data_IF_863152639018
#
_entry.id   IF_863152639018
#
_cell.length_a   1.000
_cell.length_b   1.000
_cell.length_c   1.000
_cell.angle_alpha   90.00
_cell.angle_beta   90.00
_cell.angle_gamma   90.00
#
_symmetry.space_group_name_H-M   'P 1'
#
loop_
_entity.id
_entity.type
_entity.pdbx_description
1 polymer ?
#
# COMPACT_ATOMS: atom_id res chain seq x y z
N UNK A 1 -8.32 78.29 1.12
CA UNK A 1 -7.79 76.62 1.02
C UNK A 1 -7.45 76.09 2.76
N UNK A 2 -8.80 75.33 3.29
CA UNK A 2 -8.87 74.63 4.44
C UNK A 2 -8.76 73.15 4.18
N UNK A 3 -7.50 72.66 5.15
CA UNK A 3 -7.21 71.23 4.36
C UNK A 3 -7.89 70.28 5.33
N UNK A 4 -8.76 69.59 4.71
CA UNK A 4 -9.78 68.40 5.60
C UNK A 4 -8.80 67.23 6.01
N UNK A 5 -8.97 66.95 7.53
CA UNK A 5 -7.76 65.69 7.86
C UNK A 5 -8.62 64.42 7.33
N UNK A 6 -8.01 63.70 7.12
CA UNK A 6 -8.93 62.34 6.47
C UNK A 6 -9.09 61.40 7.54
N UNK A 7 -10.44 61.60 7.94
CA UNK A 7 -11.35 60.71 9.06
C UNK A 7 -10.62 58.99 9.12
N UNK A 8 -10.27 59.16 10.35
CA UNK A 8 -9.22 57.83 10.48
C UNK A 8 -10.75 56.71 10.95
N UNK A 9 -10.98 55.56 9.88
CA UNK A 9 -11.67 54.21 10.07
C UNK A 9 -11.23 53.92 11.53
N UNK A 10 -12.77 53.73 12.01
CA UNK A 10 -12.13 52.82 12.97
C UNK A 10 -11.75 51.17 13.10
N UNK A 11 -10.70 50.85 13.28
CA UNK A 11 -10.21 49.72 13.64
C UNK A 11 -11.00 48.36 14.06
N UNK A 12 -11.83 47.85 13.35
CA UNK A 12 -12.86 46.81 13.48
C UNK A 12 -11.72 45.60 14.16
N UNK A 13 -10.88 45.45 15.20
CA UNK A 13 -10.29 44.26 15.47
C UNK A 13 -11.75 43.09 15.88
N UNK A 14 -12.02 42.81 15.20
CA UNK A 14 -13.19 41.55 15.18
C UNK A 14 -12.31 40.38 14.78
N UNK A 15 -10.93 39.55 15.73
CA UNK A 15 -11.00 38.38 15.52
C UNK A 15 -12.56 37.22 16.08
N UNK A 16 -13.31 37.02 14.83
CA UNK A 16 -14.73 35.75 15.61
C UNK A 16 -13.77 34.81 16.50
N UNK A 17 -14.15 34.72 17.55
CA UNK A 17 -13.47 33.85 18.22
C UNK A 17 -14.82 32.52 17.71
N UNK A 18 -13.80 31.56 16.40
CA UNK A 18 -14.44 31.05 15.58
C UNK A 18 -15.02 29.47 16.55
N UNK A 19 -16.37 29.71 16.84
CA UNK A 19 -16.54 28.55 17.69
C UNK A 19 -17.13 27.59 17.13
N UNK A 20 -17.35 27.89 15.64
CA UNK A 20 -17.33 26.36 14.64
C UNK A 20 -15.97 25.64 14.60
N UNK A 21 -15.04 26.17 14.36
CA UNK A 21 -13.35 25.55 14.45
C UNK A 21 -13.22 24.78 15.50
N UNK A 22 -13.48 25.77 16.54
CA UNK A 22 -13.64 24.59 17.84
C UNK A 22 -14.41 23.69 18.35
N UNK A 23 -15.47 23.72 17.54
CA UNK A 23 -16.88 22.58 17.89
C UNK A 23 -16.00 21.24 16.83
N UNK A 24 -15.64 21.94 15.68
CA UNK A 24 -15.25 21.33 14.55
C UNK A 24 -13.56 20.51 14.97
N UNK A 25 -13.22 20.85 15.82
CA UNK A 25 -11.91 20.13 16.20
C UNK A 25 -12.43 19.38 17.39
N UNK A 26 -13.53 19.91 18.06
CA UNK A 26 -13.67 18.59 19.26
C UNK A 26 -14.54 17.41 18.53
N UNK A 27 -14.89 17.61 17.58
CA UNK A 27 -15.71 16.48 16.93
C UNK A 27 -15.00 15.37 15.96
N UNK A 28 -13.75 16.42 15.26
CA UNK A 28 -12.68 15.62 14.94
C UNK A 28 -11.57 14.65 15.89
N UNK A 29 -11.48 15.35 16.62
CA UNK A 29 -10.74 14.72 18.42
C UNK A 29 -11.75 13.52 18.68
N UNK A 30 -13.02 13.79 18.57
CA UNK A 30 -13.56 13.17 19.21
C UNK A 30 -13.79 11.39 17.87
N UNK A 31 -13.94 11.65 16.98
CA UNK A 31 -14.10 10.70 15.86
C UNK A 31 -12.90 10.30 15.85
N UNK A 32 -11.63 11.16 15.56
CA UNK A 32 -10.13 9.87 15.23
C UNK A 32 -10.12 9.39 17.06
N UNK A 33 -10.59 9.81 18.44
CA UNK A 33 -10.10 8.95 19.17
C UNK A 33 -10.86 7.57 19.28
N UNK A 34 -12.16 7.67 19.09
CA UNK A 34 -12.88 6.21 18.29
C UNK A 34 -12.46 5.59 17.05
N UNK A 35 -11.71 6.33 16.23
CA UNK A 35 -11.15 5.09 15.05
C UNK A 35 -9.65 4.67 15.55
N UNK A 36 -9.44 5.46 16.57
CA UNK A 36 -7.55 4.87 17.34
C UNK A 36 -8.04 3.85 18.27
N UNK A 37 -9.27 4.10 19.12
CA UNK A 37 -9.00 2.94 20.50
C UNK A 37 -8.93 1.72 20.13
N UNK A 38 -9.52 0.98 18.66
CA UNK A 38 -9.50 -0.48 18.96
C UNK A 38 -7.87 -1.16 18.40
N UNK A 39 -6.83 0.12 18.03
CA UNK A 39 -6.04 -0.05 17.73
C UNK A 39 -4.89 0.14 18.46
N UNK A 40 -4.96 1.24 19.06
CA UNK A 40 -4.49 1.21 20.80
C UNK A 40 -4.40 -0.16 21.67
N UNK A 41 -6.00 -0.79 21.46
CA UNK A 41 -6.01 -1.93 22.48
C UNK A 41 -5.04 -2.75 21.97
N UNK A 42 -5.09 -2.81 20.70
CA UNK A 42 -4.37 -4.22 19.94
C UNK A 42 -2.73 -3.69 20.21
N UNK A 43 -2.23 -2.75 20.14
CA UNK A 43 -1.16 -2.39 20.69
C UNK A 43 -0.56 -2.82 22.27
N UNK A 44 -1.64 -1.92 22.91
CA UNK A 44 -1.89 -2.52 24.89
C UNK A 44 -1.82 -3.62 24.66
N UNK A 45 -2.72 -4.55 23.94
CA UNK A 45 -2.01 -5.97 24.44
C UNK A 45 -1.11 -7.02 24.12
N UNK A 46 -0.65 -6.43 23.15
CA UNK A 46 0.83 -6.85 22.30
C UNK A 46 1.94 -6.87 23.45
N UNK A 47 1.52 -6.27 24.93
CA UNK A 47 2.89 -6.24 25.54
C UNK A 47 2.07 -6.77 27.48
N UNK A 48 0.96 -7.29 27.06
CA UNK A 48 0.21 -8.15 28.13
C UNK A 48 0.98 -9.33 28.61
N UNK A 49 1.15 -9.44 29.63
CA UNK A 49 2.39 -10.57 30.36
C UNK A 49 1.51 -11.78 30.39
N UNK A 50 0.09 -11.96 30.23
CA UNK A 50 -0.89 -13.23 30.29
C UNK A 50 -0.57 -13.55 29.23
N UNK A 51 -1.68 -15.04 28.93
CA UNK A 51 -1.89 -15.89 27.74
C UNK A 51 -2.78 -15.47 27.16
N UNK A 52 -3.61 -15.08 27.83
CA UNK A 52 -4.74 -14.52 26.59
C UNK A 52 -4.87 -12.87 26.26
N UNK A 53 -5.18 -12.85 24.56
CA UNK A 53 -5.16 -11.45 24.15
C UNK A 53 -6.94 -10.76 24.76
N UNK A 54 -7.63 -11.65 25.36
CA UNK A 54 -8.64 -10.85 25.51
C UNK A 54 -8.33 -10.48 27.15
N UNK A 55 -8.04 -11.17 27.82
CA UNK A 55 -7.47 -10.73 29.06
C UNK A 55 -6.72 -9.96 29.94
N UNK A 56 -6.59 -8.90 30.25
CA UNK A 56 -5.71 -8.37 30.55
C UNK A 56 -5.34 -8.54 31.99
N UNK A 57 -3.72 -8.99 31.62
CA UNK A 57 -3.36 -9.66 33.26
C UNK A 57 -2.66 -8.56 34.17
N UNK A 58 -2.83 -6.89 33.86
CA UNK A 58 -2.43 -6.39 34.62
C UNK A 58 -0.90 -5.43 34.62
N UNK A 59 -0.30 -6.74 33.80
CA UNK A 59 1.17 -6.76 34.03
C UNK A 59 1.44 -6.37 32.57
N UNK A 60 2.32 -5.42 32.07
CA UNK A 60 3.52 -4.87 30.92
C UNK A 60 4.26 -6.07 30.97
N UNK A 61 4.94 -6.76 29.60
CA UNK A 61 6.24 -7.61 29.43
C UNK A 61 6.10 -7.43 27.87
N UNK A 62 7.48 -7.43 27.74
CA UNK A 62 7.83 -7.73 26.04
C UNK A 62 7.79 -9.24 25.51
N UNK A 63 7.84 -10.24 26.65
CA UNK A 63 7.64 -11.71 26.34
C UNK A 63 7.14 -11.94 25.08
N UNK A 64 6.36 -11.54 24.66
CA UNK A 64 5.34 -11.97 23.04
C UNK A 64 6.28 -11.68 22.16
N UNK A 65 6.61 -10.40 22.41
CA UNK A 65 7.50 -10.00 21.34
C UNK A 65 9.32 -10.67 20.94
N UNK A 66 9.10 -10.90 21.89
CA UNK A 66 10.70 -12.39 21.69
C UNK A 66 10.34 -13.66 21.68
N UNK A 67 9.08 -13.84 21.93
CA UNK A 67 8.28 -15.16 21.32
C UNK A 67 8.01 -15.10 20.03
N UNK A 68 8.02 -13.81 19.50
CA UNK A 68 7.36 -13.52 18.04
C UNK A 68 8.66 -13.92 16.99
N UNK A 69 9.42 -13.07 17.67
CA UNK A 69 11.01 -12.98 16.44
C UNK A 69 11.98 -14.10 17.19
N UNK A 70 12.73 -14.49 16.05
CA UNK A 70 13.84 -15.67 16.51
C UNK A 70 15.09 -14.69 16.79
N UNK A 71 15.18 -14.20 17.65
CA UNK A 71 15.89 -12.75 18.61
C UNK A 71 17.36 -13.16 18.28
N UNK A 72 18.01 -14.20 17.78
CA UNK A 72 19.51 -14.54 17.22
C UNK A 72 19.45 -14.46 15.64
N UNK A 73 18.27 -14.86 14.99
CA UNK A 73 18.47 -14.88 13.55
C UNK A 73 18.31 -13.69 12.82
N UNK A 74 17.12 -12.86 13.74
CA UNK A 74 16.24 -11.42 13.42
C UNK A 74 18.17 -10.20 13.66
N UNK A 75 18.53 -10.57 14.49
CA UNK A 75 20.03 -9.76 14.50
C UNK A 75 20.60 -10.20 13.51
N UNK A 76 21.33 -11.41 13.52
CA UNK A 76 22.04 -11.74 12.48
C UNK A 76 21.66 -11.13 10.97
N UNK A 77 20.24 -11.02 10.89
CA UNK A 77 19.85 -10.77 9.59
C UNK A 77 19.94 -9.36 9.32
N UNK A 78 19.66 -8.76 10.50
CA UNK A 78 19.90 -6.92 10.56
C UNK A 78 21.39 -6.66 10.50
N UNK A 79 22.42 -7.37 10.68
CA UNK A 79 23.39 -6.87 10.68
C UNK A 79 24.33 -7.38 9.52
N UNK A 80 24.15 -8.45 8.80
CA UNK A 80 24.16 -8.58 6.99
C UNK A 80 23.08 -7.85 6.38
N UNK A 81 22.15 -7.36 6.40
CA UNK A 81 21.98 -6.47 5.45
C UNK A 81 22.35 -5.06 5.51
N UNK A 82 22.41 -4.63 6.70
CA UNK A 82 23.32 -3.45 7.08
C UNK A 82 24.74 -3.56 6.65
N UNK A 83 25.70 -4.48 6.32
CA UNK A 83 26.39 -4.91 6.08
C UNK A 83 26.60 -4.70 4.82
N UNK A 84 25.90 -5.63 4.21
CA UNK A 84 25.96 -5.39 2.53
C UNK A 84 25.52 -4.60 1.95
N UNK A 85 24.20 -3.59 2.43
CA UNK A 85 24.52 -1.86 2.30
C UNK A 85 25.53 -1.02 2.74
N UNK A 86 26.22 -1.56 3.00
CA UNK A 86 27.53 -0.47 3.73
C UNK A 86 28.49 -0.75 2.74
N UNK A 87 28.58 -2.39 2.17
CA UNK A 87 30.14 -2.78 1.44
C UNK A 87 29.69 -1.82 0.00
N UNK A 88 28.63 -2.31 -0.04
CA UNK A 88 28.09 -1.77 -1.59
C UNK A 88 28.04 0.10 -1.99
N UNK A 89 27.54 0.60 -0.71
CA UNK A 89 27.56 1.98 -0.65
C UNK A 89 29.38 2.64 -0.36
N UNK A 90 29.77 1.75 -0.21
CA UNK A 90 31.63 1.98 0.29
C UNK A 90 32.32 1.81 -1.37
N UNK A 91 31.82 0.81 -1.75
CA UNK A 91 31.89 0.21 -3.47
C UNK A 91 31.80 1.36 -4.50
N UNK A 92 30.43 2.02 -4.22
CA UNK A 92 29.61 2.76 -4.98
C UNK A 92 30.49 4.17 -4.51
N UNK A 93 30.93 4.94 -3.59
CA UNK A 93 31.60 5.95 -3.06
C UNK A 93 32.78 5.94 -3.53
N UNK A 94 33.83 4.93 -3.74
CA UNK A 94 35.02 4.67 -3.98
C UNK A 94 35.27 4.48 -5.59
N UNK A 95 34.48 3.94 -6.53
CA UNK A 95 34.59 3.32 -7.54
C UNK A 95 34.79 4.77 -8.63
N UNK A 96 34.53 5.43 -8.41
CA UNK A 96 34.84 6.62 -9.43
C UNK A 96 33.54 7.13 -10.22
N UNK A 97 32.89 5.61 -10.65
CA UNK A 97 31.80 5.51 -11.60
C UNK A 97 30.36 6.12 -10.99
N UNK A 98 30.11 7.49 -11.67
CA UNK A 98 29.01 8.24 -11.77
C UNK A 98 27.50 7.46 -11.49
N UNK A 99 27.84 6.69 -12.15
CA UNK A 99 26.65 5.32 -11.90
C UNK A 99 26.18 4.42 -11.00
N UNK A 100 27.18 4.15 -11.03
CA UNK A 100 27.16 3.13 -9.61
C UNK A 100 27.21 3.66 -8.30
N UNK A 101 27.45 5.19 -8.18
CA UNK A 101 27.47 5.68 -7.14
C UNK A 101 26.27 6.52 -6.71
N UNK A 102 25.29 6.68 -8.31
CA UNK A 102 24.07 7.23 -7.36
C UNK A 102 23.53 5.78 -7.46
N UNK A 103 23.25 4.40 -7.73
CA UNK A 103 22.67 2.99 -7.94
C UNK A 103 23.60 2.12 -6.10
N UNK A 104 23.99 2.55 -5.55
CA UNK A 104 24.53 1.84 -4.21
C UNK A 104 23.69 1.79 -3.73
N UNK A 105 22.86 2.33 -2.73
CA UNK A 105 22.17 2.50 -2.11
C UNK A 105 20.87 1.73 -2.26
N UNK A 106 20.05 1.53 -3.53
CA UNK A 106 18.81 0.86 -3.82
C UNK A 106 19.53 -0.45 -4.28
N UNK A 107 20.92 -0.24 -4.94
CA UNK A 107 21.22 -2.25 -5.64
C UNK A 107 21.70 -2.87 -3.60
N UNK A 108 22.57 -2.04 -2.66
CA UNK A 108 22.45 -2.17 -1.13
C UNK A 108 21.41 -2.78 -0.59
N UNK A 109 20.42 -2.23 -0.94
CA UNK A 109 18.82 -2.58 -0.07
C UNK A 109 18.26 -4.06 -0.49
N UNK A 110 18.43 -4.05 -2.90
CA UNK A 110 18.23 -4.75 -3.08
C UNK A 110 19.11 -6.48 -2.87
N UNK A 111 20.31 -6.23 -3.02
CA UNK A 111 20.91 -7.28 -2.43
C UNK A 111 21.14 -7.76 -0.93
N UNK A 112 20.96 -6.75 -0.04
CA UNK A 112 20.24 -7.46 1.55
C UNK A 112 19.35 -7.86 1.30
N UNK A 113 18.00 -7.67 0.54
CA UNK A 113 16.87 -8.62 0.61
C UNK A 113 17.17 -9.70 0.33
N UNK A 114 17.54 -10.00 -1.28
CA UNK A 114 17.75 -11.08 -1.76
C UNK A 114 18.64 -12.29 -0.99
N UNK A 115 19.89 -11.47 -0.73
CA UNK A 115 21.16 -12.49 0.31
C UNK A 115 20.49 -13.12 2.06
N UNK A 116 19.61 -12.06 2.63
CA UNK A 116 19.15 -12.40 3.60
C UNK A 116 17.90 -13.36 3.69
N UNK A 117 16.77 -12.66 2.54
CA UNK A 117 16.29 -13.86 2.36
C UNK A 117 16.24 -15.66 1.80
N UNK A 118 17.41 -15.37 1.05
CA UNK A 118 18.22 -17.06 1.03
C UNK A 118 18.52 -17.49 2.04
N UNK A 119 18.71 -16.64 3.14
CA UNK A 119 19.36 -17.75 4.31
C UNK A 119 18.46 -17.34 5.32
N UNK A 120 17.33 -16.98 5.52
CA UNK A 120 16.71 -16.88 6.25
C UNK A 120 15.23 -17.51 5.87
N UNK A 121 14.86 -18.13 4.97
CA UNK A 121 14.06 -18.89 4.02
C UNK A 121 13.17 -17.88 3.60
N UNK A 122 13.82 -16.93 3.18
CA UNK A 122 12.44 -16.06 2.45
C UNK A 122 11.89 -15.08 3.71
N UNK A 123 12.44 -14.74 5.29
CA UNK A 123 12.85 -14.17 6.18
C UNK A 123 11.40 -14.87 7.15
N UNK A 124 11.14 -16.40 6.64
CA UNK A 124 10.16 -17.22 7.41
C UNK A 124 10.75 -17.34 8.99
N UNK A 125 11.78 -17.33 9.22
CA UNK A 125 13.10 -18.17 9.77
C UNK A 125 13.08 -17.42 10.71
N UNK A 126 12.61 -15.90 10.64
CA UNK A 126 12.95 -14.63 11.63
C UNK A 126 11.95 -14.95 12.90
N UNK A 127 10.81 -15.43 12.68
CA UNK A 127 9.88 -15.50 13.47
C UNK A 127 9.71 -17.46 14.19
N UNK A 128 9.45 -17.07 15.29
CA UNK A 128 9.42 -18.84 15.96
C UNK A 128 8.60 -19.16 15.74
N UNK A 129 7.09 -19.00 14.81
CA UNK A 129 6.19 -19.42 14.80
C UNK A 129 5.89 -19.59 13.17
N UNK A 130 6.55 -21.00 12.21
CA UNK A 130 6.60 -20.95 11.28
C UNK A 130 5.72 -20.43 10.59
N UNK A 131 3.99 -20.99 10.72
CA UNK A 131 3.12 -20.61 10.15
C UNK A 131 2.55 -19.29 9.80
N UNK A 132 3.47 -18.21 11.26
CA UNK A 132 3.13 -16.88 11.02
C UNK A 132 4.07 -16.34 10.16
N UNK A 133 5.26 -16.84 10.11
CA UNK A 133 6.34 -16.63 9.00
C UNK A 133 6.01 -16.28 8.08
N UNK A 134 5.12 -17.53 7.51
CA UNK A 134 4.59 -17.94 6.24
C UNK A 134 3.37 -17.35 5.93
N UNK A 135 2.67 -16.79 6.78
CA UNK A 135 1.58 -15.91 6.56
C UNK A 135 2.03 -14.49 6.04
N UNK A 136 2.12 -14.02 6.75
CA UNK A 136 3.28 -12.87 6.88
C UNK A 136 3.72 -12.69 5.43
N UNK A 137 5.11 -13.77 4.59
CA UNK A 137 5.70 -13.35 3.60
C UNK A 137 4.45 -13.77 2.36
N UNK A 138 3.34 -14.29 2.76
CA UNK A 138 2.25 -14.51 1.64
C UNK A 138 1.64 -13.37 1.85
N UNK A 139 0.85 -12.10 2.88
CA UNK A 139 0.52 -11.37 2.61
C UNK A 139 1.87 -10.29 1.95
N UNK A 140 2.62 -10.31 2.20
CA UNK A 140 3.25 -9.08 1.36
C UNK A 140 3.98 -10.01 -0.32
N UNK A 141 4.16 -10.99 -0.57
CA UNK A 141 3.81 -11.14 -2.03
C UNK A 141 2.54 -11.57 -2.53
N UNK A 142 1.26 -11.48 -1.64
CA UNK A 142 0.14 -11.00 -2.51
C UNK A 142 0.01 -9.61 -2.74
N UNK A 143 0.04 -9.34 -1.80
CA UNK A 143 0.42 -7.34 -1.98
C UNK A 143 1.17 -6.48 -3.02
N UNK A 144 1.88 -7.26 -3.11
CA UNK A 144 3.29 -6.78 -4.21
C UNK A 144 2.69 -7.28 -5.45
N UNK A 145 2.67 -8.35 -5.83
CA UNK A 145 2.40 -9.31 -7.30
C UNK A 145 1.39 -8.70 -7.62
N UNK A 146 -0.61 -8.86 -6.56
CA UNK A 146 -2.00 -7.78 -6.85
C UNK A 146 -1.34 -6.67 -7.54
N UNK A 147 -0.91 -6.14 -6.96
CA UNK A 147 -0.23 -4.02 -6.78
C UNK A 147 0.11 -3.91 -8.08
N UNK A 148 1.37 -4.95 -8.55
CA UNK A 148 1.88 -4.59 -9.50
C UNK A 148 1.08 -4.92 -10.85
N UNK A 149 0.19 -6.06 -11.09
CA UNK A 149 -0.96 -6.24 -11.97
C UNK A 149 -1.77 -5.04 -11.70
N UNK A 150 -2.58 -4.05 -10.74
CA UNK A 150 -3.62 -3.57 -10.72
C UNK A 150 -2.68 -1.94 -11.28
N UNK A 151 -1.68 -1.94 -10.67
CA UNK A 151 -1.18 -0.85 -11.16
C UNK A 151 -0.55 -0.72 -12.73
N UNK A 152 -0.24 -1.55 -13.51
CA UNK A 152 -0.06 -1.98 -14.75
C UNK A 152 -1.17 -2.09 -15.61
N UNK A 153 -2.29 -2.57 -15.28
CA UNK A 153 -3.33 -2.96 -16.02
C UNK A 153 -4.24 -1.39 -15.85
N UNK A 154 -4.77 -1.13 -14.06
CA UNK A 154 -5.09 -0.10 -14.24
C UNK A 154 -4.55 1.35 -14.35
N UNK A 155 -3.28 1.60 -14.92
CA UNK A 155 -2.47 2.53 -15.62
C UNK A 155 -3.05 2.44 -16.46
N UNK A 156 -2.74 1.81 -17.17
CA UNK A 156 -2.90 1.66 -18.90
C UNK A 156 -4.87 1.88 -19.19
N UNK A 157 -5.44 1.55 -18.54
CA UNK A 157 -6.91 1.11 -18.57
C UNK A 157 -7.23 2.77 -18.15
N UNK A 158 -7.03 3.30 -17.46
CA UNK A 158 -6.89 4.73 -16.98
C UNK A 158 -6.35 6.22 -17.75
N UNK A 159 -5.12 5.52 -18.43
CA UNK A 159 -4.22 6.34 -19.88
C UNK A 159 -5.31 6.31 -20.98
N UNK A 160 -5.72 4.86 -21.03
CA UNK A 160 -6.86 5.21 -22.42
C UNK A 160 -8.28 5.61 -22.60
N UNK A 161 -8.66 5.39 -21.29
CA UNK A 161 -9.80 5.90 -20.68
C UNK A 161 -10.14 7.62 -20.80
N UNK A 162 -8.87 8.07 -20.58
CA UNK A 162 -8.77 9.65 -20.56
C UNK A 162 -8.85 10.09 -21.69
N UNK A 163 -7.39 9.64 -22.27
CA UNK A 163 -7.58 10.42 -23.90
C UNK A 163 -7.83 9.76 -24.97
N UNK A 164 -8.58 8.06 -25.31
CA UNK A 164 -9.55 7.87 -26.10
C UNK A 164 -10.82 7.53 -26.10
N UNK A 165 -11.72 8.76 -26.13
CA UNK A 165 -13.12 8.61 -25.97
C UNK A 165 -13.68 7.86 -27.17
N UNK A 166 -14.96 6.98 -27.00
CA UNK A 166 -14.94 6.10 -28.04
C UNK A 166 -16.51 5.29 -27.59
N UNK A 167 -17.19 5.00 -28.17
CA UNK A 167 -18.85 3.98 -28.07
C UNK A 167 -18.31 3.28 -27.08
N UNK A 168 -17.05 2.75 -26.43
CA UNK A 168 -16.81 1.23 -25.79
C UNK A 168 -16.33 2.06 -24.44
N UNK A 169 -16.20 3.19 -23.87
CA UNK A 169 -15.74 3.94 -22.99
C UNK A 169 -16.93 3.78 -22.02
N UNK A 170 -18.35 3.93 -22.38
CA UNK A 170 -19.57 4.00 -21.41
C UNK A 170 -19.54 2.79 -20.52
N UNK A 171 -19.83 1.40 -21.48
CA UNK A 171 -19.59 0.17 -20.93
C UNK A 171 -18.79 -0.06 -20.40
N UNK A 172 -17.48 0.38 -20.66
CA UNK A 172 -16.10 0.00 -19.70
C UNK A 172 -16.03 0.50 -18.36
N UNK A 173 -16.23 1.93 -18.65
CA UNK A 173 -16.74 2.48 -16.96
C UNK A 173 -18.01 2.08 -15.95
N UNK A 174 -18.74 1.46 -16.89
CA UNK A 174 -20.01 0.99 -16.42
C UNK A 174 -19.22 -0.29 -15.70
N UNK A 175 -18.55 -1.30 -16.39
CA UNK A 175 -18.04 -2.33 -15.41
C UNK A 175 -17.03 -2.00 -14.33
N UNK A 176 -16.47 -1.07 -14.64
CA UNK A 176 -15.69 -0.65 -13.44
C UNK A 176 -16.48 -0.51 -12.32
N UNK A 177 -17.25 0.82 -11.82
CA UNK A 177 -18.14 0.68 -11.40
C UNK A 177 -18.63 -0.36 -11.26
N UNK A 178 -19.55 -1.41 -11.60
CA UNK A 178 -19.92 -2.40 -11.17
C UNK A 178 -19.28 -3.64 -10.40
N UNK A 179 -17.72 -3.65 -10.98
CA UNK A 179 -17.29 -4.12 -9.73
C UNK A 179 -16.44 -3.47 -8.37
N UNK A 180 -16.40 -2.19 -8.35
CA UNK A 180 -16.17 -1.21 -7.25
C UNK A 180 -17.49 -1.26 -6.43
N UNK A 181 -18.86 -1.70 -6.73
CA UNK A 181 -20.29 -1.83 -6.11
C UNK A 181 -20.41 -3.28 -5.66
N UNK A 182 -20.15 -4.04 -6.67
CA UNK A 182 -20.06 -5.54 -5.64
C UNK A 182 -19.47 -5.98 -4.32
N UNK A 183 -20.42 -6.70 -3.89
CA UNK A 183 -19.93 -7.16 -2.33
C UNK A 183 -18.68 -8.01 -2.91
N UNK A 184 -17.43 -7.56 -1.61
CA UNK A 184 -16.34 -8.44 -2.21
C UNK A 184 -16.46 -9.55 -1.85
N UNK A 185 -17.60 -10.40 -1.17
CA UNK A 185 -17.93 -11.66 -1.02
C UNK A 185 -18.23 -12.13 -1.97
N UNK A 186 -19.10 -11.68 -2.85
CA UNK A 186 -19.47 -12.58 -4.54
C UNK A 186 -18.61 -12.35 -5.25
N UNK A 187 -17.36 -11.29 -5.51
CA UNK A 187 -16.51 -11.19 -6.23
C UNK A 187 -15.26 -12.71 -5.63
N UNK A 188 -15.04 -12.74 -4.44
CA UNK A 188 -14.63 -13.81 -3.88
C UNK A 188 -15.21 -15.40 -4.06
N UNK A 189 -16.29 -15.54 -4.07
CA UNK A 189 -17.05 -16.91 -4.72
C UNK A 189 -17.14 -17.28 -6.17
N UNK A 190 -17.00 -16.04 -6.94
CA UNK A 190 -16.77 -15.81 -8.30
C UNK A 190 -15.72 -16.10 -8.88
N UNK A 191 -14.60 -15.68 -8.23
CA UNK A 191 -13.35 -16.22 -8.13
C UNK A 191 -13.08 -17.89 -7.84
N UNK A 192 -13.51 -17.95 -6.61
CA UNK A 192 -13.17 -19.37 -6.57
C UNK A 192 -13.43 -20.41 -7.08
N UNK A 193 -15.36 -20.14 -7.81
CA UNK A 193 -16.02 -20.57 -9.17
C UNK A 193 -15.17 -21.02 -10.04
N UNK A 194 -14.19 -19.68 -10.92
CA UNK A 194 -13.86 -19.94 -11.88
C UNK A 194 -12.17 -20.37 -11.62
N UNK A 195 -11.34 -20.17 -10.41
CA UNK A 195 -10.33 -21.14 -10.31
C UNK A 195 -10.71 -22.57 -10.31
N UNK A 196 -12.30 -22.57 -9.65
CA UNK A 196 -12.21 -24.48 -9.87
C UNK A 196 -12.43 -25.16 -11.51
N UNK A 197 -13.79 -23.78 -11.95
CA UNK A 197 -14.09 -24.90 -12.75
C UNK A 197 -13.51 -23.98 -14.19
N UNK A 198 -13.54 -23.18 -13.95
CA UNK A 198 -12.49 -22.93 -15.51
C UNK A 198 -11.09 -22.89 -15.98
N UNK A 199 -10.78 -23.34 -14.51
CA UNK A 199 -9.11 -24.00 -14.42
C UNK A 199 -8.72 -24.62 -15.39
N UNK A 200 -9.64 -25.07 -16.27
CA UNK A 200 -9.59 -25.79 -17.53
C UNK A 200 -7.60 -26.34 -17.48
N UNK A 201 -7.05 -26.01 -18.44
CA UNK A 201 -5.30 -26.19 -18.05
C UNK A 201 -5.35 -26.14 -16.61
N UNK A 202 -5.38 -25.72 -16.64
CA UNK A 202 -5.38 -25.07 -13.99
C UNK A 202 -5.94 -25.76 -13.43
N UNK A 203 -6.47 -26.53 -13.87
CA UNK A 203 -7.49 -27.77 -12.96
C UNK A 203 -6.58 -28.65 -12.24
N UNK A 204 -5.34 -29.29 -13.33
CA UNK A 204 -4.53 -30.22 -13.05
C UNK A 204 -3.13 -29.86 -11.85
N UNK A 205 -2.64 -30.72 -11.28
CA UNK A 205 -2.04 -30.23 -10.00
C UNK A 205 -0.18 -29.30 -10.26
N UNK A 206 -0.46 -29.43 -11.92
CA UNK A 206 1.44 -29.30 -12.15
C UNK A 206 1.06 -27.63 -13.11
N UNK A 207 -0.27 -26.87 -13.43
CA UNK A 207 -0.55 -26.02 -13.94
C UNK A 207 0.45 -24.45 -13.12
N UNK A 208 0.65 -23.46 -13.19
CA UNK A 208 1.32 -22.18 -12.51
C UNK A 208 -0.02 -21.71 -12.34
N UNK A 209 -1.10 -21.14 -12.27
CA UNK A 209 -2.50 -20.93 -11.94
C UNK A 209 -2.93 -22.15 -10.84
N UNK A 210 -1.99 -22.99 -10.33
CA UNK A 210 -2.91 -23.56 -9.02
C UNK A 210 -1.98 -23.47 -8.05
N UNK A 211 -0.98 -22.69 -7.74
CA UNK A 211 -0.25 -22.09 -7.12
C UNK A 211 -0.77 -21.02 -6.73
N UNK A 212 -1.09 -21.03 -5.01
CA UNK A 212 -1.82 -20.41 -4.35
C UNK A 212 -1.78 -18.87 -4.37
N UNK A 213 -0.33 -18.27 -4.57
CA UNK A 213 0.39 -16.62 -4.35
C UNK A 213 -0.31 -15.86 -5.94
N UNK A 214 -0.27 -17.01 -6.86
CA UNK A 214 -0.58 -16.65 -7.97
C UNK A 214 -1.96 -16.12 -7.88
N UNK A 215 -2.81 -16.98 -7.28
CA UNK A 215 -4.66 -16.84 -7.17
C UNK A 215 -4.76 -15.50 -6.21
N UNK A 216 -3.70 -15.59 -5.74
CA UNK A 216 -4.02 -14.28 -4.81
C UNK A 216 -3.81 -13.09 -5.64
N UNK A 217 -2.57 -12.96 -6.51
CA UNK A 217 -2.37 -11.55 -7.12
C UNK A 217 -3.25 -11.31 -7.94
N UNK A 218 -4.05 -12.29 -9.09
CA UNK A 218 -5.25 -12.13 -9.64
C UNK A 218 -6.36 -11.90 -8.89
N UNK A 219 -6.90 -12.81 -7.68
CA UNK A 219 -7.78 -11.74 -7.26
C UNK A 219 -7.63 -10.93 -6.63
N UNK A 220 -7.04 -10.69 -6.04
CA UNK A 220 -7.02 -9.27 -5.27
C UNK A 220 -6.54 -7.94 -6.34
N UNK A 221 -5.91 -8.25 -7.69
CA UNK A 221 -5.48 -7.15 -8.69
C UNK A 221 -7.05 -6.78 -9.21
N UNK A 222 -7.91 -7.35 -9.43
CA UNK A 222 -9.50 -7.41 -9.78
C UNK A 222 -10.03 -6.16 -9.38
N UNK A 223 -10.12 -5.68 -8.06
CA UNK A 223 -11.22 -4.98 -7.71
C UNK A 223 -10.04 -3.36 -7.94
N UNK A 224 -8.88 -3.90 -7.38
CA UNK A 224 -7.69 -2.69 -7.00
C UNK A 224 -7.46 -2.32 -8.22
N UNK A 225 -7.31 -2.82 -9.97
CA UNK A 225 -7.11 -2.37 -10.89
C UNK A 225 -8.51 -1.50 -11.42
N UNK A 226 -9.48 -1.44 -10.77
CA UNK A 226 -10.99 -0.59 -10.99
C UNK A 226 -10.32 0.63 -10.19
N UNK A 227 -9.95 0.55 -8.95
CA UNK A 227 -9.93 2.08 -8.39
C UNK A 227 -8.16 2.64 -9.02
N UNK A 228 -7.15 1.87 -9.18
CA UNK A 228 -6.22 2.51 -10.28
C UNK A 228 -6.55 3.24 -11.36
N UNK A 229 -7.04 2.69 -11.97
CA UNK A 229 -8.59 3.09 -13.48
C UNK A 229 -8.74 4.43 -13.03
N UNK A 230 -9.28 4.38 -12.09
CA UNK A 230 -10.08 5.99 -11.61
C UNK A 230 -9.07 6.93 -11.23
N UNK A 231 -8.55 6.45 -10.06
CA UNK A 231 -7.22 7.80 -10.15
C UNK A 231 -6.44 7.93 -11.24
N UNK A 232 -6.13 7.08 -12.04
CA UNK A 232 -5.17 7.64 -12.80
C UNK A 232 -6.25 8.47 -14.23
N UNK A 233 -7.32 7.95 -14.16
CA UNK A 233 -8.01 8.57 -15.39
C UNK A 233 -8.50 10.03 -14.46
N UNK A 234 -9.04 10.31 -13.53
CA UNK A 234 -9.16 11.61 -12.61
C UNK A 234 -7.92 12.36 -12.74
N UNK A 235 -6.68 11.70 -12.50
CA UNK A 235 -5.52 12.64 -12.71
C UNK A 235 -5.17 13.20 -14.17
N UNK A 236 -5.40 12.70 -15.19
CA UNK A 236 -5.36 12.53 -16.73
C UNK A 236 -6.36 13.72 -17.30
N UNK A 237 -7.44 13.91 -16.45
CA UNK A 237 -8.55 14.31 -17.26
C UNK A 237 -8.95 15.99 -16.55
N UNK A 238 -7.76 16.14 -15.34
CA UNK A 238 -6.86 17.80 -15.11
C UNK A 238 -6.18 17.95 -15.27
N UNK A 239 -5.93 17.18 -16.71
CA UNK A 239 -3.88 17.73 -17.58
C UNK A 239 -4.30 18.46 -18.62
N UNK A 240 -3.81 19.04 -19.54
CA UNK A 240 -3.56 19.95 -20.78
C UNK A 240 -3.39 18.91 -21.43
N UNK A 241 -4.20 18.91 -22.71
CA UNK A 241 -3.93 17.76 -23.75
C UNK A 241 -2.47 18.85 -25.08
N UNK A 242 -2.85 19.62 -25.09
CA UNK A 242 -1.76 20.74 -25.81
C UNK A 242 -0.64 20.16 -25.23
N UNK A 243 -0.14 19.61 -24.38
CA UNK A 243 1.35 18.99 -24.13
C UNK A 243 1.96 18.11 -24.77
N UNK A 244 0.45 17.27 -25.08
CA UNK A 244 0.87 16.11 -25.87
C UNK A 244 1.09 16.39 -27.55
N UNK A 245 -0.05 17.02 -27.41
CA UNK A 245 0.02 17.59 -29.34
C UNK A 245 1.21 18.74 -29.63
N UNK A 246 1.96 19.18 -28.64
CA UNK A 246 2.96 20.16 -29.11
C UNK A 246 4.05 19.61 -29.06
N UNK A 247 3.97 18.02 -28.49
CA UNK A 247 5.62 17.12 -28.54
C UNK A 247 5.08 16.75 -30.26
N UNK A 248 4.08 16.36 -30.58
CA UNK A 248 3.79 15.67 -31.86
C UNK A 248 3.99 16.63 -32.89
N UNK A 249 3.49 17.93 -33.00
CA UNK A 249 4.21 18.81 -33.78
C UNK A 249 5.46 19.10 -33.85
N UNK A 250 6.53 18.88 -32.39
CA UNK A 250 8.06 19.35 -32.76
C UNK A 250 8.62 17.85 -33.41
N UNK A 251 7.45 16.51 -34.14
CA UNK A 251 7.96 15.59 -34.45
C UNK A 251 8.53 14.35 -33.59
N UNK A 252 7.90 14.27 -32.00
CA UNK A 252 8.18 13.12 -31.40
C UNK A 252 7.19 12.33 -31.45
N UNK A 253 7.36 10.79 -31.58
CA UNK A 253 6.58 9.64 -31.62
C UNK A 253 5.89 9.00 -30.40
N UNK A 254 4.58 9.14 -30.82
CA UNK A 254 3.36 8.95 -29.35
C UNK A 254 4.11 8.14 -28.24
N UNK A 255 5.12 6.88 -28.87
CA UNK A 255 5.47 6.45 -27.21
C UNK A 255 6.77 7.24 -26.75
N UNK A 256 7.54 8.73 -27.46
CA UNK A 256 8.45 9.37 -26.72
C UNK A 256 7.62 10.16 -25.95
N UNK A 257 6.38 10.94 -26.20
CA UNK A 257 5.50 11.86 -25.90
C UNK A 257 4.59 11.31 -24.71
N UNK A 258 4.54 9.95 -24.61
CA UNK A 258 3.91 9.52 -23.40
C UNK A 258 5.09 8.81 -22.28
N UNK A 259 6.24 8.67 -22.95
CA UNK A 259 7.57 7.98 -21.87
C UNK A 259 7.75 9.48 -20.87
N UNK A 260 7.64 10.60 -21.75
CA UNK A 260 8.52 11.41 -21.84
C UNK A 260 7.60 13.17 -21.00
N UNK A 261 6.15 13.17 -21.34
CA UNK A 261 5.50 13.80 -20.83
C UNK A 261 4.71 13.14 -20.03
N UNK A 262 3.87 12.21 -20.49
CA UNK A 262 2.41 11.70 -19.77
C UNK A 262 2.52 10.79 -18.62
N UNK A 263 3.77 10.06 -18.72
CA UNK A 263 4.46 8.99 -17.60
C UNK A 263 4.49 10.02 -16.43
N UNK A 264 5.52 11.08 -16.38
CA UNK A 264 6.15 11.94 -15.49
C UNK A 264 4.86 12.43 -14.68
N UNK A 265 4.08 12.95 -15.66
CA UNK A 265 2.74 13.90 -15.14
C UNK A 265 1.99 13.30 -14.36
N UNK A 266 1.48 11.77 -14.80
CA UNK A 266 0.62 10.95 -13.93
C UNK A 266 1.58 9.86 -12.87
N UNK A 267 2.78 9.42 -12.73
CA UNK A 267 3.43 9.15 -11.79
C UNK A 267 3.33 9.72 -10.32
N UNK A 268 2.78 10.74 -9.86
CA UNK A 268 2.10 10.81 -8.69
C UNK A 268 1.23 9.80 -8.16
N UNK A 269 -0.02 10.04 -9.17
CA UNK A 269 -1.51 9.36 -9.27
C UNK A 269 -0.80 7.69 -9.08
N UNK A 270 -0.33 7.11 -10.03
CA UNK A 270 0.58 6.33 -10.30
C UNK A 270 0.82 5.50 -8.70
N UNK A 271 1.80 6.36 -8.19
CA UNK A 271 2.57 5.56 -6.82
C UNK A 271 1.17 5.89 -5.61
N UNK A 272 0.26 7.01 -5.71
CA UNK A 272 -0.70 6.86 -4.84
C UNK A 272 -1.47 5.56 -5.17
N UNK A 273 -2.34 5.64 -6.33
CA UNK A 273 -3.20 3.78 -6.23
C UNK A 273 -2.55 2.78 -6.38
N UNK A 274 -1.29 2.78 -6.47
CA UNK A 274 -0.97 1.62 -6.37
C UNK A 274 -0.08 1.49 -4.72
N UNK A 275 -0.01 2.73 -3.67
CA UNK A 275 -0.10 2.38 -2.34
C UNK A 275 -1.34 2.20 -2.06
N UNK A 276 -2.44 2.49 -2.26
CA UNK A 276 -4.17 2.32 -2.23
C UNK A 276 -4.13 0.57 -2.53
N UNK A 277 -3.52 0.34 -3.78
CA UNK A 277 -4.05 -1.00 -3.59
C UNK A 277 -3.13 -1.96 -3.02
N UNK A 278 -1.62 -1.40 -2.66
CA UNK A 278 -1.23 -2.64 -1.90
C UNK A 278 -1.49 -2.55 -0.46
N UNK A 279 -2.11 -1.42 0.22
CA UNK A 279 -2.98 -1.39 1.01
C UNK A 279 -4.11 -2.19 1.54
N UNK A 280 -4.82 -2.09 0.45
CA UNK A 280 -6.08 -3.11 0.29
C UNK A 280 -5.68 -4.42 -0.25
N UNK A 281 -4.52 -4.68 -0.73
CA UNK A 281 -4.14 -6.65 -0.78
C UNK A 281 -3.94 -6.66 0.61
N UNK A 282 -2.98 -5.91 0.88
CA UNK A 282 -2.48 -6.44 2.55
C UNK A 282 -3.12 -7.04 3.48
N UNK A 283 -4.23 -6.30 3.62
CA UNK A 283 -5.44 -6.76 4.78
C UNK A 283 -6.27 -7.18 3.83
N UNK A 284 -6.48 -7.76 2.58
CA UNK A 284 -7.88 -8.32 2.07
C UNK A 284 -8.02 -9.76 2.80
N UNK A 285 -9.17 -9.75 3.45
CA UNK A 285 -9.16 -11.33 4.11
C UNK A 285 -10.40 -12.06 3.02
N UNK A 286 -11.56 -11.24 2.99
CA UNK A 286 -12.48 -12.22 1.92
C UNK A 286 -12.17 -12.78 0.80
N UNK A 287 -11.40 -12.35 -0.30
CA UNK A 287 -10.72 -12.94 -1.28
C UNK A 287 -9.70 -14.05 -1.19
N UNK A 288 -8.90 -13.08 -0.11
CA UNK A 288 -7.40 -14.58 0.25
C UNK A 288 -8.00 -15.67 0.98
N UNK A 289 -9.80 -15.81 1.98
CA UNK A 289 -9.52 -16.95 2.87
C UNK A 289 -10.10 -17.71 0.99
N UNK A 290 -10.90 -17.07 0.67
CA UNK A 290 -11.47 -17.63 -0.61
C UNK A 290 -10.86 -18.58 -1.84
N UNK A 291 -9.89 -17.81 -1.82
CA UNK A 291 -8.84 -18.13 -3.43
C UNK A 291 -7.54 -18.65 -2.85
N UNK A 292 -7.05 -18.74 -1.40
CA UNK A 292 -5.45 -19.57 -1.13
C UNK A 292 -5.90 -20.99 -0.92
N UNK A 293 -4.95 -21.70 -1.34
CA UNK A 293 -4.61 -23.02 -1.25
C UNK A 293 -4.03 -23.38 -0.06
N UNK A 294 -3.16 -24.58 0.42
CA UNK A 294 -2.63 -25.04 0.87
C UNK A 294 -1.23 -23.89 1.39
N UNK A 295 -0.87 -23.85 2.33
CA UNK A 295 0.49 -23.02 2.42
C UNK A 295 0.26 -21.65 1.48
N UNK A 296 -0.48 -21.04 1.10
CA UNK A 296 -0.67 -19.45 0.85
C UNK A 296 -1.47 -18.60 1.16
N UNK A 297 -1.51 -19.47 2.68
CA UNK A 297 -2.61 -18.14 3.95
C UNK A 297 -2.18 -16.91 4.35
N UNK A 298 -3.11 -16.16 3.90
CA UNK A 298 -2.12 -14.47 4.41
C UNK A 298 -2.67 -14.40 5.53
N UNK A 299 -1.75 -13.15 6.12
CA UNK A 299 -1.68 -12.92 7.47
C UNK A 299 -3.69 -12.57 8.01
N UNK A 300 -4.16 -11.97 7.62
CA UNK A 300 -5.61 -11.47 8.17
C UNK A 300 -6.57 -13.19 8.46
N UNK A 301 -6.21 -14.08 7.40
CA UNK A 301 -6.57 -15.19 7.29
C UNK A 301 -6.34 -16.28 8.25
N UNK A 302 -4.88 -16.48 8.36
CA UNK A 302 -4.35 -16.66 9.96
C UNK A 302 -4.60 -16.25 11.09
N UNK A 303 -4.80 -14.95 11.46
CA UNK A 303 -5.43 -14.25 12.52
C UNK A 303 -6.34 -14.79 13.09
N UNK A 304 -7.70 -14.95 11.80
CA UNK A 304 -9.22 -15.44 12.07
C UNK A 304 -9.03 -16.77 12.36
N UNK A 305 -8.36 -17.53 11.69
CA UNK A 305 -8.24 -19.10 12.04
C UNK A 305 -7.23 -19.41 13.44
N UNK A 306 -6.54 -18.49 13.78
CA UNK A 306 -5.99 -18.21 15.07
C UNK A 306 -7.42 -18.07 16.21
N UNK A 307 -8.01 -16.97 15.92
CA UNK A 307 -9.03 -16.88 16.63
C UNK A 307 -10.18 -17.26 16.95
N UNK A 308 -10.41 -18.13 16.44
CA UNK A 308 -11.31 -19.45 16.54
C UNK A 308 -10.50 -20.18 17.45
N UNK A 309 -9.20 -20.57 17.59
CA UNK A 309 -8.96 -21.92 18.39
C UNK A 309 -7.81 -21.62 19.37
N UNK A 310 -7.21 -20.28 19.68
CA UNK A 310 -6.42 -19.55 20.55
C UNK A 310 -6.47 -18.59 20.50
N UNK A 311 -6.58 -17.32 21.43
CA UNK A 311 -6.10 -16.19 21.12
C UNK A 311 -4.80 -15.73 21.79
N UNK A 312 -3.58 -16.24 21.18
CA UNK A 312 -2.35 -15.77 22.08
C UNK A 312 -2.23 -14.39 21.48
N UNK A 313 -1.47 -13.51 22.74
CA UNK A 313 -1.19 -12.69 22.83
C UNK A 313 -0.11 -11.97 21.54
N UNK A 314 0.78 -13.08 21.24
CA UNK A 314 1.34 -13.04 20.19
C UNK A 314 0.88 -12.15 18.46
N UNK A 315 -0.20 -12.97 18.29
CA UNK A 315 -1.03 -12.57 17.08
C UNK A 315 -1.02 -10.64 17.43
N UNK A 316 -1.64 -10.47 18.29
CA UNK A 316 -1.17 -8.81 18.46
C UNK A 316 0.25 -8.35 18.41
N UNK A 317 1.45 -8.54 19.01
CA UNK A 317 2.15 -8.46 18.24
C UNK A 317 2.91 -8.45 16.95
N UNK A 318 2.31 -9.37 16.41
CA UNK A 318 2.39 -9.84 14.36
C UNK A 318 1.19 -8.32 13.93
N UNK A 319 0.68 -8.48 14.46
CA UNK A 319 -0.91 -7.31 13.59
C UNK A 319 0.08 -5.82 14.32
N UNK A 320 0.63 -5.59 15.46
CA UNK A 320 1.29 -4.36 15.48
C UNK A 320 2.68 -4.00 14.47
N UNK A 321 3.36 -5.15 14.32
CA UNK A 321 4.40 -4.98 13.27
C UNK A 321 4.51 -4.54 11.88
N UNK A 322 2.41 -5.62 11.61
CA UNK A 322 2.19 -5.39 9.83
C UNK A 322 1.80 -3.42 10.01
N UNK A 323 1.04 -3.38 11.13
CA UNK A 323 0.70 -1.72 10.91
C UNK A 323 1.89 -0.90 10.94
N UNK A 324 3.23 -1.37 11.56
CA UNK A 324 4.38 -0.45 11.85
C UNK A 324 4.99 -0.38 10.17
N UNK A 325 4.46 -1.41 9.42
CA UNK A 325 4.81 -1.36 8.15
C UNK A 325 4.42 -0.49 6.71
N UNK A 326 2.73 -0.84 7.27
CA UNK A 326 2.10 0.03 6.60
C UNK A 326 2.01 1.52 6.77
N UNK A 327 2.32 1.99 8.49
CA UNK A 327 2.35 3.02 8.24
C UNK A 327 3.90 4.13 7.72
N UNK A 328 4.95 2.92 7.89
CA UNK A 328 6.12 2.98 7.26
C UNK A 328 6.17 3.20 5.25
N UNK A 329 5.33 2.45 4.69
CA UNK A 329 5.05 2.61 3.58
C UNK A 329 4.29 3.84 3.10
N UNK A 330 3.28 4.02 3.82
CA UNK A 330 2.67 5.07 3.76
C UNK A 330 3.42 6.71 3.96
N UNK A 331 4.29 6.28 4.94
CA UNK A 331 5.54 7.80 4.83
C UNK A 331 5.95 7.72 4.01
N UNK A 332 6.60 6.68 3.71
CA UNK A 332 7.72 6.67 2.23
C UNK A 332 6.95 7.07 1.27
N UNK A 333 6.03 7.09 0.76
CA UNK A 333 5.19 7.63 -0.40
C UNK A 333 4.63 9.05 -0.36
N UNK A 334 4.16 9.36 1.41
CA UNK A 334 4.33 10.94 1.21
C UNK A 334 5.63 11.60 0.84
N UNK A 335 6.88 11.17 1.33
CA UNK A 335 7.98 11.43 1.27
C UNK A 335 8.61 12.23 -0.15
N UNK A 336 8.54 10.70 -0.75
CA UNK A 336 8.42 10.94 -2.24
C UNK A 336 7.28 11.62 -3.13
N UNK A 337 5.75 12.17 -3.04
CA UNK A 337 4.84 13.12 -3.80
C UNK A 337 5.39 14.39 -3.06
N UNK A 338 5.72 14.54 -2.12
CA UNK A 338 6.17 15.93 -1.64
C UNK A 338 7.44 16.22 -2.15
N UNK A 339 8.34 15.15 -2.89
CA UNK A 339 9.43 15.57 -3.48
C UNK A 339 9.22 15.91 -5.04
N UNK A 340 8.13 15.23 -5.35
CA UNK A 340 7.50 15.51 -6.38
C UNK A 340 7.12 17.12 -6.99
N UNK A 341 6.79 18.00 -5.88
CA UNK A 341 6.50 19.17 -5.82
C UNK A 341 4.76 19.63 -5.68
N UNK A 342 4.04 18.54 -5.50
CA UNK A 342 2.57 18.32 -4.92
C UNK A 342 2.29 19.11 -3.68
N UNK A 343 1.67 20.36 -4.04
CA UNK A 343 1.16 21.09 -2.15
C UNK A 343 1.15 19.62 -1.24
N UNK A 344 0.67 19.62 -0.04
CA UNK A 344 0.41 19.41 0.91
C UNK A 344 -1.39 18.64 0.74
N UNK A 345 -2.30 19.85 0.28
CA UNK A 345 -3.53 19.51 -0.33
C UNK A 345 -3.69 18.61 -1.25
N UNK A 346 -2.98 18.80 -2.26
CA UNK A 346 -3.13 17.67 -3.39
C UNK A 346 -2.88 16.49 -3.10
N UNK A 347 -1.93 16.28 -2.24
CA UNK A 347 -0.92 15.06 -2.01
C UNK A 347 -2.27 14.40 -1.13
N UNK A 348 -2.97 15.37 -0.01
CA UNK A 348 -4.57 14.76 0.50
C UNK A 348 -5.33 14.30 -0.03
N UNK A 349 -5.93 15.19 -1.03
CA UNK A 349 -7.02 14.47 -2.38
C UNK A 349 -6.48 13.43 -2.89
N UNK A 350 -5.19 13.37 -3.36
CA UNK A 350 -4.78 12.13 -4.58
C UNK A 350 -4.74 10.90 -3.54
N UNK A 351 -4.67 10.98 -1.79
CA UNK A 351 -4.79 10.21 -1.17
C UNK A 351 -6.11 9.38 -0.71
N UNK A 352 -6.76 10.73 -0.62
CA UNK A 352 -7.95 10.50 -0.26
C UNK A 352 -9.03 10.27 -1.22
N UNK A 353 -8.79 9.89 -2.64
CA UNK A 353 -9.46 9.55 -3.70
C UNK A 353 -10.43 10.13 -4.38
N UNK A 354 -10.11 11.99 -4.23
CA UNK A 354 -10.67 13.03 -4.45
C UNK A 354 -11.23 13.04 -6.10
#
# INVERSE_FOLDING_TARGET
>A
MTAVAPLDAPKVNHTPRDSGKIIMAIWATIVLTFLFIPILLVIRHSFNRGGSFIVWAHHYSTKWWGALFNVHKTWNAILVFFGIVLVIWLIGRYSGVKVLRRWSIPLGIALGIIVNGQRTGWYTDLFNENGLGLALRNSFTAAIGGTAIAVFLGGLAGVSLARRTGAWTKPFMFVLFLILVTPEIMDAIALLGWFVRVGGPFNHDVGPLNNGILRLWVGQSLYTSALVTLIVRARLAGLDESLEEAAGDLGAPPARAFRQITLPLISSALIAGGLLSFTLCLDNTIIANSVSTAGSSTFPVYVIGTAKSTTKPFVGAAAVVLFGVTLMALGFVFSVLRKSGDSSSQIASTLAGG
#
